data_IF_906799107886
#
_entry.id   IF_906799107886
#
_cell.length_a   1.000
_cell.length_b   1.000
_cell.length_c   1.000
_cell.angle_alpha   90.00
_cell.angle_beta   90.00
_cell.angle_gamma   90.00
#
_symmetry.space_group_name_H-M   'P 1'
#
loop_
_entity.id
_entity.type
_entity.pdbx_description
1 polymer ?
#
# COMPACT_ATOMS: atom_id res chain seq x y z
N UNK A 1 4.10 -13.76 -11.39
CA UNK A 1 3.73 -12.14 -11.22
C UNK A 1 4.38 -11.43 -10.30
N UNK A 2 4.36 -10.44 -10.27
CA UNK A 2 5.56 -9.47 -9.75
C UNK A 2 5.15 -9.18 -8.47
N UNK A 3 6.27 -9.09 -7.42
CA UNK A 3 5.67 -9.05 -5.44
C UNK A 3 5.22 -7.47 -6.04
N UNK A 4 4.16 -7.37 -4.62
CA UNK A 4 3.01 -6.09 -4.97
C UNK A 4 4.30 -5.28 -4.05
N UNK A 5 4.65 -4.27 -4.72
CA UNK A 5 5.52 -2.74 -3.88
C UNK A 5 4.90 -1.85 -3.17
N UNK A 6 4.74 -1.44 -2.31
CA UNK A 6 4.43 -0.39 -2.19
C UNK A 6 4.61 1.03 -2.42
N UNK A 7 3.75 2.23 -2.58
CA UNK A 7 3.92 3.38 -3.36
C UNK A 7 4.60 4.30 -2.52
N UNK A 8 4.07 3.88 -1.48
CA UNK A 8 4.98 5.04 -0.36
C UNK A 8 4.14 5.92 -0.11
N UNK A 9 2.65 6.21 -0.36
CA UNK A 9 1.49 7.28 -0.26
C UNK A 9 1.14 7.47 1.07
N UNK A 10 1.82 6.47 2.45
CA UNK A 10 1.24 6.86 3.18
C UNK A 10 -0.38 6.37 3.79
N UNK A 11 -1.05 6.37 2.69
CA UNK A 11 -2.78 6.23 3.28
C UNK A 11 -3.21 5.17 4.09
N UNK A 12 -2.51 3.54 4.04
CA UNK A 12 -2.83 3.00 4.91
C UNK A 12 -1.77 3.35 6.33
N UNK A 13 -0.99 4.02 6.15
CA UNK A 13 -0.10 3.87 7.59
C UNK A 13 -1.09 5.38 8.10
N UNK A 14 -1.89 6.10 7.99
CA UNK A 14 -2.85 7.55 8.10
C UNK A 14 -3.96 6.76 8.59
N UNK A 15 -4.39 5.72 8.40
CA UNK A 15 -5.78 4.99 8.28
C UNK A 15 -5.71 3.80 9.44
N UNK A 16 -5.42 2.82 9.34
CA UNK A 16 -5.25 1.47 9.66
C UNK A 16 -3.83 1.79 10.98
N UNK A 17 -2.27 2.31 9.97
CA UNK A 17 -1.43 2.07 10.72
C UNK A 17 -1.74 3.01 12.36
N UNK A 18 -2.63 4.27 12.54
CA UNK A 18 -2.74 4.58 13.46
C UNK A 18 -3.31 3.79 14.89
N UNK A 19 -3.54 2.10 14.68
CA UNK A 19 -3.76 1.26 15.40
C UNK A 19 -2.55 0.53 15.88
N UNK A 20 -1.12 0.70 15.25
CA UNK A 20 0.08 0.46 15.49
C UNK A 20 0.14 1.47 17.02
N UNK A 21 0.48 0.92 17.66
CA UNK A 21 1.14 0.83 18.96
C UNK A 21 2.26 0.82 19.92
N UNK A 22 3.35 1.58 20.24
CA UNK A 22 4.32 1.35 21.01
C UNK A 22 3.74 1.06 22.65
N UNK A 23 4.32 -0.18 23.03
CA UNK A 23 4.08 -0.67 24.14
C UNK A 23 5.19 -0.39 25.38
N UNK A 24 6.31 -0.55 24.43
CA UNK A 24 7.41 -0.27 25.33
C UNK A 24 8.63 -0.17 24.39
N UNK A 25 9.97 0.56 25.27
CA UNK A 25 11.23 0.87 24.14
C UNK A 25 11.71 -0.46 24.94
N UNK A 26 12.65 -1.32 24.23
CA UNK A 26 13.54 -2.38 24.14
C UNK A 26 14.50 -1.77 24.33
N UNK A 27 15.33 -0.53 23.73
CA UNK A 27 16.72 -0.36 23.37
C UNK A 27 16.61 0.83 22.44
N UNK A 28 17.51 1.33 22.45
CA UNK A 28 17.81 2.21 21.00
C UNK A 28 16.85 1.67 19.33
N UNK A 29 16.42 2.02 19.21
CA UNK A 29 15.91 1.70 17.79
C UNK A 29 14.72 0.31 17.63
N UNK A 30 14.55 -0.22 18.88
CA UNK A 30 14.20 -1.66 19.54
C UNK A 30 12.39 -0.92 20.30
N UNK A 31 11.63 -1.90 19.77
CA UNK A 31 10.38 -1.09 20.59
C UNK A 31 9.05 -2.96 20.15
N UNK A 32 8.34 -3.01 21.60
CA UNK A 32 7.44 -3.86 21.73
C UNK A 32 6.35 -2.82 21.53
N UNK A 33 5.39 -3.77 20.75
CA UNK A 33 4.40 -3.17 20.04
C UNK A 33 3.06 -3.86 19.95
N UNK A 34 1.59 -3.27 19.80
CA UNK A 34 0.63 -3.88 19.17
C UNK A 34 0.21 -3.40 18.40
N UNK A 35 -0.53 -4.39 17.09
CA UNK A 35 -1.83 -4.21 16.66
C UNK A 35 -2.89 -3.95 17.14
N UNK A 36 -3.86 -3.04 17.09
CA UNK A 36 -4.96 -2.90 18.00
C UNK A 36 -6.26 -3.47 17.19
N UNK A 37 -6.09 -3.50 15.55
CA UNK A 37 -6.89 -4.44 14.95
C UNK A 37 -7.56 -5.98 15.19
N UNK A 38 -6.01 -6.36 14.81
CA UNK A 38 -5.90 -7.93 15.66
C UNK A 38 -5.65 -8.65 16.75
N UNK A 39 -5.31 -7.61 17.58
CA UNK A 39 -4.74 -7.15 19.50
C UNK A 39 -3.45 -8.25 19.28
N UNK A 40 -2.47 -8.02 17.82
CA UNK A 40 -1.19 -9.02 17.67
C UNK A 40 -0.46 -7.80 18.53
N UNK A 41 0.85 -8.94 18.77
CA UNK A 41 1.98 -8.13 19.81
C UNK A 41 3.41 -8.72 18.90
N UNK A 42 3.78 -7.41 18.18
CA UNK A 42 5.34 -8.26 17.67
C UNK A 42 6.21 -7.01 17.98
N UNK A 43 7.71 -7.04 17.57
CA UNK A 43 8.94 -6.59 18.02
C UNK A 43 8.79 -5.61 17.11
N UNK A 44 9.15 -4.24 16.56
CA UNK A 44 9.65 -3.40 15.57
C UNK A 44 11.14 -3.08 15.96
N UNK A 45 11.54 -2.98 14.94
CA UNK A 45 13.46 -2.36 14.58
C UNK A 45 13.41 -1.52 13.86
N UNK A 46 13.89 -0.77 13.96
CA UNK A 46 14.20 0.57 13.39
C UNK A 46 14.84 0.10 12.04
N UNK A 47 14.81 0.45 11.01
CA UNK A 47 15.85 0.68 9.77
C UNK A 47 16.78 1.49 10.36
N UNK A 48 18.00 0.77 10.38
CA UNK A 48 19.37 1.89 10.88
C UNK A 48 19.44 3.32 9.75
N UNK A 49 19.46 2.92 8.39
CA UNK A 49 19.52 4.42 7.98
C UNK A 49 18.30 5.11 8.02
N UNK A 50 16.98 4.57 8.82
CA UNK A 50 15.89 5.82 9.49
C UNK A 50 15.76 6.39 10.94
N UNK A 51 16.83 5.89 11.39
CA UNK A 51 16.85 6.07 13.01
C UNK A 51 16.89 7.82 13.26
N UNK A 52 17.48 8.31 12.47
CA UNK A 52 17.78 9.38 12.84
C UNK A 52 16.52 10.25 12.42
N UNK A 53 15.77 10.08 11.59
CA UNK A 53 14.33 10.34 11.10
C UNK A 53 13.25 9.89 11.81
N UNK A 54 13.40 8.77 12.37
CA UNK A 54 12.59 8.76 13.46
C UNK A 54 12.07 9.62 14.69
N UNK A 55 13.68 9.75 15.11
CA UNK A 55 13.76 10.66 15.79
C UNK A 55 13.30 10.22 17.75
N UNK A 56 13.48 11.36 18.66
CA UNK A 56 13.16 10.66 19.94
C UNK A 56 11.79 10.50 20.65
N UNK A 57 10.78 10.78 19.92
CA UNK A 57 9.80 11.20 20.17
C UNK A 57 8.20 10.34 19.88
N UNK A 58 8.96 9.56 19.02
CA UNK A 58 7.90 7.95 18.56
C UNK A 58 6.90 8.49 17.27
N UNK A 59 6.22 9.51 17.81
CA UNK A 59 5.53 9.82 16.27
C UNK A 59 5.86 11.33 16.08
N UNK A 60 5.22 12.21 14.85
CA UNK A 60 5.12 12.94 14.17
C UNK A 60 4.51 13.49 14.92
N UNK A 61 4.89 14.70 15.35
CA UNK A 61 4.34 15.96 16.15
C UNK A 61 3.71 16.79 15.90
N UNK A 62 3.41 16.61 14.31
CA UNK A 62 2.53 17.29 13.53
C UNK A 62 1.25 16.31 13.12
N UNK A 63 1.41 15.18 13.48
CA UNK A 63 0.61 14.39 13.43
C UNK A 63 0.35 13.08 13.97
N UNK A 64 0.03 13.13 15.20
CA UNK A 64 -0.12 12.11 16.43
C UNK A 64 -0.91 10.85 15.88
N UNK A 65 -1.89 11.17 15.19
CA UNK A 65 -3.26 10.38 14.74
C UNK A 65 -2.53 9.30 13.80
N UNK A 66 -1.02 9.59 12.76
CA UNK A 66 -0.41 8.71 11.81
C UNK A 66 0.19 7.38 12.57
N UNK A 67 0.36 6.01 11.90
CA UNK A 67 1.32 5.44 12.73
C UNK A 67 2.51 6.11 13.11
N UNK A 68 2.77 5.64 14.56
CA UNK A 68 4.30 6.14 15.38
C UNK A 68 5.41 5.52 14.04
N UNK A 69 5.47 5.04 13.33
CA UNK A 69 6.73 4.92 12.65
C UNK A 69 6.44 5.75 11.24
N UNK A 70 5.64 6.08 10.71
CA UNK A 70 5.28 6.85 9.49
C UNK A 70 6.06 8.27 9.33
N UNK A 71 6.96 8.61 8.52
CA UNK A 71 7.52 9.51 8.54
C UNK A 71 7.53 10.02 7.01
N UNK A 72 7.50 11.66 6.47
CA UNK A 72 7.98 11.95 5.36
C UNK A 72 9.01 11.96 4.81
N UNK A 73 9.47 11.05 3.52
CA UNK A 73 10.91 11.09 2.68
C UNK A 73 11.10 12.55 3.14
N UNK A 74 12.65 12.70 3.39
CA UNK A 74 13.25 14.04 3.41
C UNK A 74 13.57 14.09 2.09
N UNK A 75 13.52 13.25 0.95
CA UNK A 75 13.83 13.32 -0.77
C UNK A 75 12.83 14.00 -1.16
N UNK A 76 11.16 14.26 -0.10
CA UNK A 76 10.27 14.27 -1.18
C UNK A 76 9.47 13.28 -2.19
N UNK A 77 9.98 12.12 -1.80
CA UNK A 77 9.39 11.05 -2.51
C UNK A 77 8.17 10.25 -1.43
N UNK A 78 7.23 11.10 -0.66
CA UNK A 78 6.31 10.84 -0.13
C UNK A 78 6.84 10.03 1.24
N UNK A 79 6.16 9.36 1.69
CA UNK A 79 6.48 8.77 3.04
C UNK A 79 7.87 7.42 2.89
N UNK A 80 7.60 7.50 4.47
CA UNK A 80 8.58 5.92 4.77
C UNK A 80 8.32 5.18 5.97
N UNK A 81 8.10 4.06 5.47
CA UNK A 81 7.49 3.23 7.27
C UNK A 81 9.35 2.74 7.87
N UNK A 82 9.67 3.37 8.80
CA UNK A 82 11.13 3.38 9.64
C UNK A 82 11.38 1.52 10.27
N UNK A 83 10.08 1.27 9.77
CA UNK A 83 10.06 -0.11 10.43
C UNK A 83 9.52 -1.13 9.09
N UNK A 84 10.19 -0.97 8.27
CA UNK A 84 9.64 -1.48 6.95
C UNK A 84 9.87 -3.48 6.73
N UNK A 85 11.15 -3.52 7.43
CA UNK A 85 11.38 -5.09 7.38
C UNK A 85 10.71 -5.73 8.54
N UNK A 86 10.32 -4.80 9.43
CA UNK A 86 9.59 -5.94 10.94
C UNK A 86 8.07 -5.14 11.09
N UNK A 87 7.53 -4.66 10.09
CA UNK A 87 6.39 -4.47 10.13
C UNK A 87 5.41 -5.03 10.37
N UNK A 88 4.46 -5.25 11.08
CA UNK A 88 3.24 -6.59 11.42
C UNK A 88 2.82 -6.79 10.13
N UNK A 89 2.53 -8.22 10.54
CA UNK A 89 1.99 -9.41 9.53
C UNK A 89 0.86 -8.65 8.64
N UNK A 90 -0.25 -7.96 9.26
CA UNK A 90 -0.94 -7.25 8.52
C UNK A 90 -1.04 -6.52 7.93
N UNK A 91 0.69 -5.59 8.11
CA UNK A 91 0.93 -4.60 7.14
C UNK A 91 1.42 -4.83 6.02
N UNK A 92 2.03 -6.18 6.31
CA UNK A 92 2.88 -7.00 5.23
C UNK A 92 2.06 -7.54 4.26
N UNK A 93 0.79 -8.14 4.32
CA UNK A 93 0.12 -8.85 3.37
C UNK A 93 -0.86 -7.71 3.35
N UNK A 94 -1.02 -6.57 3.76
CA UNK A 94 -1.96 -5.45 2.68
C UNK A 94 -1.53 -5.25 1.64
N UNK A 95 -2.62 -4.90 0.42
CA UNK A 95 -2.32 -4.88 -0.50
C UNK A 95 -3.60 -3.74 -1.20
N UNK A 96 -3.20 -2.41 -1.16
CA UNK A 96 -3.74 -1.47 -1.80
C UNK A 96 -4.63 -0.91 -2.75
N UNK A 97 -3.55 -2.05 -3.94
CA UNK A 97 -4.45 -2.34 -4.93
C UNK A 97 -3.93 -3.42 -5.59
N UNK A 98 -5.23 -4.45 -6.43
CA UNK A 98 -4.29 -5.88 -7.16
C UNK A 98 -3.80 -5.64 -8.61
N UNK A 99 -4.96 -4.80 -8.72
CA UNK A 99 -4.00 -4.31 -10.35
C UNK A 99 -2.92 -2.87 -10.74
N UNK A 100 -2.01 -3.02 -11.60
CA UNK A 100 -1.56 -1.40 -12.16
C UNK A 100 -2.05 -2.09 -13.44
N UNK A 101 -2.52 -0.57 -14.00
CA UNK A 101 -2.40 -1.08 -15.62
C UNK A 101 -1.72 0.22 -15.96
N UNK A 102 -1.43 0.24 -16.99
CA UNK A 102 -0.65 0.83 -18.40
C UNK A 102 -0.67 1.40 -18.98
N UNK A 103 0.26 2.65 -20.42
CA UNK A 103 -0.36 2.33 -21.69
C UNK A 103 1.04 1.29 -22.09
N UNK A 104 0.44 1.65 -23.54
CA UNK A 104 2.24 0.96 -24.05
C UNK A 104 3.53 1.19 -24.49
N UNK A 105 3.76 2.37 -23.53
CA UNK A 105 4.88 3.29 -23.35
C UNK A 105 5.59 3.10 -22.06
N UNK A 106 4.64 2.41 -21.43
CA UNK A 106 4.70 1.81 -19.61
C UNK A 106 4.35 3.14 -18.80
N UNK A 107 3.71 4.34 -19.50
CA UNK A 107 3.35 5.03 -18.25
C UNK A 107 2.21 4.72 -17.26
N UNK A 108 2.11 4.71 -16.29
CA UNK A 108 0.90 4.07 -15.06
C UNK A 108 -0.32 4.82 -15.79
N UNK A 109 -1.54 4.29 -16.03
CA UNK A 109 -2.93 4.98 -16.20
C UNK A 109 -3.92 5.26 -15.24
N UNK A 110 -3.66 3.69 -14.12
CA UNK A 110 -4.54 3.71 -13.21
C UNK A 110 -3.91 2.95 -12.34
N UNK A 111 -4.45 2.42 -11.32
CA UNK A 111 -4.77 1.30 -10.44
C UNK A 111 -6.08 0.71 -9.56
N UNK A 112 -6.21 -0.90 -9.81
CA UNK A 112 -7.82 -1.23 -9.05
C UNK A 112 -7.40 -1.89 -7.60
N UNK A 113 -8.56 -1.15 -7.26
CA UNK A 113 -8.21 -1.46 -5.35
C UNK A 113 -8.81 -3.03 -4.98
N UNK A 114 -9.02 -3.54 -3.71
CA UNK A 114 -9.44 -4.68 -3.43
C UNK A 114 -11.27 -4.54 -3.77
N UNK A 115 -11.57 -3.27 -3.30
CA UNK A 115 -13.61 -3.90 -4.11
C UNK A 115 -13.72 -3.23 -5.38
N UNK A 116 -12.62 -3.62 -6.35
CA UNK A 116 -12.56 -3.53 -7.53
C UNK A 116 -12.37 -2.47 -8.53
N UNK A 117 -12.97 -1.26 -7.71
CA UNK A 117 -12.94 0.14 -7.90
C UNK A 117 -11.35 0.46 -9.31
N UNK A 118 -11.93 0.75 -9.98
CA UNK A 118 -10.65 1.77 -11.23
C UNK A 118 -10.21 3.13 -10.30
N UNK A 119 -9.12 3.04 -10.06
CA UNK A 119 -8.55 4.68 -9.73
C UNK A 119 -7.94 5.17 -10.95
N UNK A 120 -8.26 6.33 -11.65
CA UNK A 120 -7.21 6.74 -12.85
C UNK A 120 -8.15 8.13 -13.31
N UNK A 121 -7.10 8.51 -13.80
CA UNK A 121 -7.57 9.95 -14.44
C UNK A 121 -7.71 10.14 -16.04
N UNK A 122 -7.61 8.74 -16.55
CA UNK A 122 -6.81 8.65 -17.79
C UNK A 122 -8.61 8.64 -18.64
N UNK A 123 -9.23 9.14 -19.65
CA UNK A 123 -10.49 9.32 -19.59
C UNK A 123 -10.56 8.08 -20.63
N UNK A 124 -9.65 7.47 -21.58
CA UNK A 124 -10.19 6.27 -22.34
C UNK A 124 -10.18 5.15 -21.69
N UNK A 125 -9.21 4.68 -20.50
CA UNK A 125 -9.37 3.54 -19.50
C UNK A 125 -10.53 3.50 -18.35
N UNK A 126 -10.67 5.06 -18.34
CA UNK A 126 -12.12 5.38 -17.98
C UNK A 126 -13.26 4.66 -18.62
N UNK A 127 -13.63 4.89 -19.66
CA UNK A 127 -14.30 4.75 -20.66
C UNK A 127 -14.58 2.91 -20.69
N UNK A 128 -13.43 2.73 -21.33
CA UNK A 128 -13.12 1.02 -21.24
C UNK A 128 -13.38 0.30 -20.20
N UNK A 129 -12.98 0.55 -19.06
CA UNK A 129 -13.38 0.21 -17.48
C UNK A 129 -14.92 -0.09 -17.57
N UNK A 130 -15.80 1.60 -17.88
CA UNK A 130 -17.57 1.60 -17.71
C UNK A 130 -18.19 0.35 -18.73
N UNK A 131 -17.52 0.25 -19.66
CA UNK A 131 -18.24 -0.24 -21.00
C UNK A 131 -17.93 -1.76 -20.73
N UNK A 132 -16.52 -2.24 -20.06
CA UNK A 132 -16.23 -3.64 -20.77
C UNK A 132 -16.03 -4.29 -19.81
N UNK A 133 -15.84 -3.51 -18.76
CA UNK A 133 -15.14 -4.26 -16.88
C UNK A 133 -15.91 -4.29 -16.28
N UNK A 134 -16.50 -2.92 -16.03
CA UNK A 134 -17.79 -2.73 -14.76
C UNK A 134 -18.73 -3.77 -14.77
N UNK A 135 -19.56 -4.19 -15.86
CA UNK A 135 -20.29 -5.64 -15.80
C UNK A 135 -20.39 -6.64 -15.65
N UNK A 136 -18.88 -7.17 -15.30
CA UNK A 136 -18.53 -8.13 -15.21
C UNK A 136 -18.96 -8.98 -14.03
N UNK A 137 -19.15 -10.01 -13.91
CA UNK A 137 -20.75 -10.77 -12.79
C UNK A 137 -19.02 -11.89 -12.14
N UNK A 138 -18.07 -12.26 -12.83
CA UNK A 138 -17.20 -13.19 -12.20
C UNK A 138 -17.22 -13.07 -10.84
N UNK A 139 -17.70 -13.77 -10.05
CA UNK A 139 -17.20 -13.92 -8.39
C UNK A 139 -15.67 -14.43 -8.34
N UNK A 140 -15.62 -15.64 -8.90
CA UNK A 140 -13.66 -15.85 -8.61
C UNK A 140 -12.81 -14.87 -8.84
N UNK A 141 -12.11 -14.29 -8.02
CA UNK A 141 -11.20 -13.21 -8.11
C UNK A 141 -10.36 -13.75 -9.16
N UNK A 142 -9.25 -14.36 -9.03
CA UNK A 142 -8.33 -14.86 -9.39
C UNK A 142 -8.82 -14.83 -11.24
N UNK A 143 -10.34 -15.78 -11.61
CA UNK A 143 -10.78 -15.31 -12.62
C UNK A 143 -11.09 -14.25 -13.21
N UNK A 144 -11.30 -13.28 -12.63
CA UNK A 144 -12.34 -11.93 -12.57
C UNK A 144 -10.56 -10.92 -12.80
N UNK A 145 -9.91 -11.19 -12.52
CA UNK A 145 -8.08 -10.32 -12.28
C UNK A 145 -8.04 -10.67 -13.94
N UNK A 146 -7.79 -11.89 -13.83
CA UNK A 146 -7.11 -12.65 -15.68
C UNK A 146 -8.21 -12.12 -16.61
N UNK A 147 -9.66 -12.05 -16.64
CA UNK A 147 -10.21 -11.56 -17.48
C UNK A 147 -9.92 -9.68 -17.81
N UNK A 148 -9.61 -9.41 -16.71
CA UNK A 148 -9.93 -7.68 -16.73
C UNK A 148 -8.40 -7.64 -17.28
N UNK A 149 -7.28 -8.52 -17.34
CA UNK A 149 -6.19 -8.72 -17.80
C UNK A 149 -6.22 -8.86 -19.44
N UNK A 150 -7.17 -9.50 -20.23
CA UNK A 150 -7.07 -9.93 -21.36
C UNK A 150 -8.09 -8.92 -21.98
N UNK A 151 -9.37 -8.48 -21.33
CA UNK A 151 -9.94 -7.51 -22.21
C UNK A 151 -9.25 -5.81 -22.04
N UNK A 152 -8.52 -5.78 -20.96
CA UNK A 152 -7.51 -4.54 -21.10
C UNK A 152 -6.49 -4.64 -22.33
N UNK A 153 -5.77 -5.59 -22.07
CA UNK A 153 -5.14 -6.21 -23.59
C UNK A 153 -5.50 -6.14 -24.78
N UNK A 154 -7.30 -6.40 -24.97
CA UNK A 154 -7.58 -6.11 -26.29
C UNK A 154 -7.16 -4.27 -26.99
N UNK A 155 -7.60 -3.67 -25.59
CA UNK A 155 -7.52 -2.38 -26.13
C UNK A 155 -6.55 -1.64 -26.38
N UNK A 156 -5.35 -2.20 -26.06
CA UNK A 156 -3.66 -2.25 -25.91
C UNK A 156 -3.30 -1.10 -24.68
N UNK A 157 -4.15 -1.94 -23.53
CA UNK A 157 -2.97 -1.34 -22.20
C UNK A 157 -2.26 -2.49 -21.59
N UNK A 158 -1.30 -2.59 -20.96
CA UNK A 158 -1.24 -3.66 -20.22
C UNK A 158 -1.20 -3.63 -18.58
N UNK A 159 -2.17 -4.58 -18.08
CA UNK A 159 -2.35 -4.77 -16.39
C UNK A 159 -1.02 -5.39 -16.00
N UNK A 160 -1.25 -5.32 -14.96
CA UNK A 160 -0.02 -6.07 -13.74
C UNK A 160 -0.51 -6.46 -12.36
N UNK A 161 -1.37 -7.44 -12.38
CA UNK A 161 -1.60 -8.31 -11.65
C UNK A 161 -0.61 -8.63 -10.16
N UNK A 162 -1.32 -8.08 -9.03
CA UNK A 162 -0.08 -8.13 -7.66
C UNK A 162 -1.03 -9.53 -6.95
N UNK A 163 -0.70 -10.28 -5.96
CA UNK A 163 -1.03 -11.17 -5.29
C UNK A 163 -0.37 -11.14 -4.06
#
# INVERSE_FOLDING_TARGET
MPAFQCTRCGKCCMHFGRYVSIERSLGPGDFFCRFGITGELFRAHLEPSLRGLFGEKGKSAAHPEWCAFLREDPEGMGFVCTIHSTRPPYCRSFRCYTLRIFSPDSTELGRVGGNRALLSKDPGLVRTWQEQIAPFTERDEDRWRERVRETLAKEGYRAEIYT
#
